data_IF_859586840451
#
_entry.id   IF_859586840451
#
_cell.length_a   1.000
_cell.length_b   1.000
_cell.length_c   1.000
_cell.angle_alpha   90.00
_cell.angle_beta   90.00
_cell.angle_gamma   90.00
#
_symmetry.space_group_name_H-M   'P 1'
#
loop_
_entity.id
_entity.type
_entity.pdbx_description
1 polymer ?
#
# COMPACT_ATOMS: atom_id res chain seq x y z
N UNK A 1 -21.95 16.24 7.74
CA UNK A 1 -21.08 14.95 7.26
C UNK A 1 -21.17 14.59 8.77
N UNK A 2 -21.24 13.33 8.98
CA UNK A 2 -20.86 12.54 10.22
C UNK A 2 -19.40 12.34 10.53
N UNK A 3 -19.24 13.05 11.52
CA UNK A 3 -17.75 12.93 11.77
C UNK A 3 -17.02 12.11 11.95
N UNK A 4 -15.88 11.91 11.61
CA UNK A 4 -15.14 10.49 11.02
C UNK A 4 -14.51 9.76 12.44
N UNK A 5 -14.83 8.83 13.12
CA UNK A 5 -15.11 7.49 13.78
C UNK A 5 -13.78 6.80 13.51
N UNK A 6 -12.68 7.04 14.10
CA UNK A 6 -11.56 5.73 13.66
C UNK A 6 -12.39 4.36 14.41
N UNK A 7 -12.00 3.39 13.57
CA UNK A 7 -13.01 1.87 13.90
C UNK A 7 -11.24 1.53 14.73
N UNK A 8 -12.06 0.61 15.30
CA UNK A 8 -11.14 -0.29 15.91
C UNK A 8 -9.95 -0.53 15.42
N UNK A 9 -8.73 -0.21 16.19
CA UNK A 9 -7.20 -0.60 15.53
C UNK A 9 -7.22 -2.06 15.56
N UNK A 10 -6.43 -2.43 14.89
CA UNK A 10 -5.70 -3.83 14.56
C UNK A 10 -4.12 -3.81 14.88
N UNK A 11 -3.89 -3.77 16.23
CA UNK A 11 -2.29 -3.07 15.67
C UNK A 11 -1.80 -1.68 15.67
N UNK A 12 -1.51 -0.86 14.53
CA UNK A 12 -1.48 0.32 14.37
C UNK A 12 -2.32 0.72 12.91
N UNK A 13 -3.64 -0.53 12.22
CA UNK A 13 -4.22 -0.69 11.06
C UNK A 13 -5.49 -0.10 11.67
N UNK A 14 -6.27 -0.16 10.55
CA UNK A 14 -7.94 -0.30 11.01
C UNK A 14 -8.32 -0.61 9.85
N UNK A 15 -9.08 -1.63 9.43
CA UNK A 15 -10.44 -2.34 8.20
C UNK A 15 -10.55 -1.06 7.58
N UNK A 16 -10.25 -1.31 6.20
CA UNK A 16 -11.12 -0.28 5.11
C UNK A 16 -11.74 -1.30 4.50
N UNK A 17 -13.43 -1.51 4.32
CA UNK A 17 -14.04 -2.17 3.55
C UNK A 17 -14.65 -1.75 2.34
N UNK A 18 -14.28 -2.34 0.83
CA UNK A 18 -14.64 -1.61 -0.27
C UNK A 18 -15.23 -2.44 -0.80
N UNK A 19 -16.24 -2.67 -1.99
CA UNK A 19 -16.46 -3.41 -3.04
C UNK A 19 -15.75 -2.62 -4.17
N UNK A 20 -15.44 -3.39 -5.23
CA UNK A 20 -14.95 -3.01 -6.60
C UNK A 20 -14.87 -3.72 -7.71
N UNK A 21 -15.18 -3.04 -8.87
CA UNK A 21 -15.58 -4.20 -10.01
C UNK A 21 -14.94 -5.36 -10.18
N UNK A 22 -14.92 -6.61 -11.10
CA UNK A 22 -14.31 -7.42 -10.96
C UNK A 22 -12.62 -7.27 -12.03
N UNK A 23 -12.69 -6.25 -12.87
CA UNK A 23 -11.66 -5.55 -13.14
C UNK A 23 -10.99 -5.10 -13.09
N UNK A 24 -10.87 -3.92 -11.58
CA UNK A 24 -10.77 -3.35 -10.58
C UNK A 24 -9.73 -4.73 -9.97
N UNK A 25 -10.52 -4.99 -9.32
CA UNK A 25 -9.85 -6.30 -8.36
C UNK A 25 -8.78 -7.18 -9.51
N UNK A 26 -8.45 -7.43 -10.39
CA UNK A 26 -7.79 -7.77 -11.30
C UNK A 26 -6.43 -7.33 -11.42
N UNK A 27 -6.86 -5.71 -11.79
CA UNK A 27 -5.97 -4.94 -11.93
C UNK A 27 -5.32 -4.46 -10.76
N UNK A 28 -5.94 -4.27 -9.69
CA UNK A 28 -5.29 -4.43 -8.13
C UNK A 28 -4.37 -5.68 -7.68
N UNK A 29 -4.44 -6.30 -7.58
CA UNK A 29 -4.11 -8.09 -8.13
C UNK A 29 -2.70 -8.01 -8.32
N UNK A 30 -2.84 -7.64 -10.19
CA UNK A 30 -1.62 -8.00 -10.74
C UNK A 30 -0.88 -6.84 -10.66
N UNK A 31 -1.05 -5.62 -10.44
CA UNK A 31 -0.16 -4.35 -9.82
C UNK A 31 0.74 -4.55 -8.66
N UNK A 32 -0.63 -4.76 -7.40
CA UNK A 32 0.55 -4.81 -6.51
C UNK A 32 1.36 -6.30 -6.23
N UNK A 33 1.59 -7.23 -6.98
CA UNK A 33 2.42 -8.06 -7.65
C UNK A 33 3.65 -7.84 -8.07
N UNK A 34 3.36 -6.83 -9.20
CA UNK A 34 4.49 -6.13 -9.92
C UNK A 34 5.48 -5.25 -9.29
N UNK A 35 4.15 -4.68 -7.88
CA UNK A 35 5.33 -3.65 -6.65
C UNK A 35 5.93 -4.36 -6.19
N UNK A 36 5.66 -5.72 -6.07
CA UNK A 36 6.14 -6.28 -4.80
C UNK A 36 6.01 -6.24 -3.43
N UNK A 37 4.54 -5.81 -3.47
CA UNK A 37 3.80 -4.94 -2.48
C UNK A 37 2.03 -6.50 -2.02
N UNK A 38 2.31 -6.48 -1.33
CA UNK A 38 0.24 -6.81 -0.53
C UNK A 38 -0.26 -6.03 -0.68
N UNK A 39 -1.24 -6.41 -1.00
CA UNK A 39 -2.84 -5.91 -1.23
C UNK A 39 -2.84 -4.68 -0.63
N UNK A 40 -2.92 -4.85 0.90
CA UNK A 40 -2.82 -4.15 1.78
C UNK A 40 -1.87 -2.63 2.07
N UNK A 41 -0.40 -2.94 1.09
CA UNK A 41 0.35 -2.03 1.20
C UNK A 41 0.10 -1.08 -0.28
N UNK A 42 -0.47 -1.86 -1.25
CA UNK A 42 -0.74 -1.11 -2.63
C UNK A 42 -1.64 -0.27 -2.26
N UNK A 43 -2.94 -0.71 -1.50
CA UNK A 43 -4.03 0.17 -1.35
C UNK A 43 -3.69 1.50 -0.60
N UNK A 44 -2.50 1.05 0.94
CA UNK A 44 -2.12 2.62 1.42
C UNK A 44 -1.37 3.43 0.41
N UNK A 45 -0.52 2.72 -0.65
CA UNK A 45 0.37 3.45 -1.28
C UNK A 45 -0.41 4.33 -2.30
N UNK A 46 -1.41 4.22 -3.01
CA UNK A 46 -2.40 4.61 -3.48
C UNK A 46 -2.84 5.75 -2.98
N UNK A 47 -3.75 5.85 -1.62
CA UNK A 47 -4.06 6.55 -0.73
C UNK A 47 -3.42 7.66 -0.85
N UNK A 48 -2.06 7.56 -0.11
CA UNK A 48 -0.60 8.52 -0.29
C UNK A 48 -0.62 9.00 -1.22
N UNK A 49 -0.20 7.86 -2.30
CA UNK A 49 -0.10 9.32 -3.57
C UNK A 49 -1.24 10.34 -3.64
N UNK A 50 -2.30 9.51 -3.61
CA UNK A 50 -3.55 10.71 -4.20
C UNK A 50 -3.59 11.69 -3.43
N UNK A 51 -3.39 11.61 -2.13
CA UNK A 51 -3.29 12.60 -0.98
C UNK A 51 -1.92 13.68 -1.24
N UNK A 52 -1.12 12.99 -2.28
CA UNK A 52 0.39 13.87 -2.62
C UNK A 52 1.40 13.72 -0.98
N UNK A 53 1.23 12.71 -0.73
CA UNK A 53 2.27 12.21 0.24
C UNK A 53 3.50 10.88 -0.28
N UNK A 54 4.49 10.98 0.23
CA UNK A 54 5.43 9.97 -0.10
C UNK A 54 4.92 8.64 0.08
N UNK A 55 5.08 7.46 -0.97
CA UNK A 55 4.52 6.43 -0.64
C UNK A 55 5.34 4.93 -1.60
N UNK A 56 5.20 3.78 -1.30
CA UNK A 56 6.19 2.72 -1.63
C UNK A 56 5.61 2.24 -3.15
N UNK A 57 4.97 3.59 -4.07
CA UNK A 57 5.00 2.78 -5.30
C UNK A 57 5.81 3.81 -6.24
N UNK A 58 5.68 5.01 -5.30
CA UNK A 58 6.84 6.20 -6.47
C UNK A 58 8.58 6.13 -5.42
N UNK A 59 8.47 5.60 -3.92
CA UNK A 59 9.69 5.54 -3.38
C UNK A 59 9.92 4.33 -3.06
N UNK A 60 10.17 3.16 -4.17
CA UNK A 60 10.77 1.96 -3.98
C UNK A 60 11.88 2.78 -3.95
N UNK A 61 12.53 1.77 -2.48
CA UNK A 61 13.62 1.60 -1.96
C UNK A 61 14.23 0.76 -2.58
N UNK A 62 14.95 0.41 -3.48
CA UNK A 62 15.87 -0.74 -4.23
C UNK A 62 16.54 -1.39 -3.34
N UNK A 63 16.30 -2.58 -3.19
CA UNK A 63 16.30 -3.74 -2.02
C UNK A 63 18.06 -2.95 -1.79
N UNK A 64 18.29 -2.47 -0.77
CA UNK A 64 19.79 -2.42 -0.38
C UNK A 64 20.48 -3.56 -0.61
N UNK A 65 21.23 -4.20 -1.33
CA UNK A 65 21.92 -5.27 -0.77
C UNK A 65 22.50 -5.12 0.25
N UNK A 66 23.08 -6.15 1.48
CA UNK A 66 23.74 -5.76 2.60
C UNK A 66 25.40 -5.91 2.03
N UNK A 67 25.85 -4.21 2.12
CA UNK A 67 27.47 -4.55 1.95
C UNK A 67 27.94 -5.48 1.89
N UNK A 68 28.47 -6.05 1.09
CA UNK A 68 29.22 -7.54 1.34
C UNK A 68 30.32 -6.69 1.66
N UNK A 69 30.82 -7.09 3.34
CA UNK A 69 31.89 -6.39 4.08
C UNK A 69 33.17 -6.83 2.53
N UNK A 70 33.57 -6.15 2.10
CA UNK A 70 34.75 -6.18 1.24
C UNK A 70 36.02 -6.04 1.89
N UNK A 71 36.63 -7.15 2.46
CA UNK A 71 38.00 -7.24 3.17
C UNK A 71 38.31 -6.76 4.78
#
# INVERSE_FOLDING_TARGET
MTEYQQPKLQGHKVALMARVSPEQHRAAIEASHQAGLSMAEYIGALIDRDAGRSNKLDNREEPRLPLANSA
#
